data_IF_658981397315
#
_entry.id   IF_658981397315
#
_cell.length_a   1.000
_cell.length_b   1.000
_cell.length_c   1.000
_cell.angle_alpha   90.00
_cell.angle_beta   90.00
_cell.angle_gamma   90.00
#
_symmetry.space_group_name_H-M   'P 1'
#
loop_
_entity.id
_entity.type
_entity.pdbx_description
1 polymer ?
#
# COMPACT_ATOMS: atom_id res chain seq x y z
N UNK A 1 -14.57 2.60 -8.58
CA UNK A 1 -13.00 2.73 -8.08
C UNK A 1 -12.02 1.93 -7.94
N UNK A 2 -11.20 2.00 -7.78
CA UNK A 2 -9.59 0.86 -7.65
C UNK A 2 -9.53 0.29 -5.91
N UNK A 3 -10.76 -0.11 -4.76
CA UNK A 3 -11.25 -0.16 -3.35
C UNK A 3 -9.34 -0.28 -2.56
N UNK A 4 -8.81 -1.37 -3.28
CA UNK A 4 -7.50 -1.80 -2.76
C UNK A 4 -6.10 -0.78 -2.98
N UNK A 5 -6.68 0.23 -3.35
CA UNK A 5 -5.60 1.05 -3.38
C UNK A 5 -5.14 2.15 -3.01
N UNK A 6 -6.94 2.54 -1.70
CA UNK A 6 -6.85 3.62 -0.88
C UNK A 6 -6.36 2.81 0.31
N UNK A 7 -6.25 1.97 0.95
CA UNK A 7 -5.09 1.32 1.46
C UNK A 7 -4.10 1.13 2.06
N UNK A 8 -3.87 1.20 0.63
CA UNK A 8 -2.03 1.15 0.40
C UNK A 8 -1.71 2.22 0.40
N UNK A 9 -2.68 3.24 -0.49
CA UNK A 9 -1.98 4.68 0.22
C UNK A 9 -1.57 5.33 1.65
N UNK A 10 -2.75 4.72 1.93
CA UNK A 10 -2.65 5.10 3.59
C UNK A 10 -1.85 4.55 4.15
N UNK A 11 -1.34 3.37 4.24
CA UNK A 11 -0.48 2.98 4.85
C UNK A 11 0.89 2.89 4.36
N UNK A 12 1.08 3.68 3.20
CA UNK A 12 2.51 4.43 2.85
C UNK A 12 2.72 5.83 3.45
N UNK A 13 1.32 6.27 3.62
CA UNK A 13 1.77 8.14 4.08
C UNK A 13 1.67 7.64 5.62
N UNK A 14 0.90 7.01 6.62
CA UNK A 14 1.00 6.96 7.66
C UNK A 14 2.37 6.20 8.27
N UNK A 15 3.36 5.18 7.64
CA UNK A 15 4.45 4.49 7.90
C UNK A 15 5.38 3.95 7.13
N UNK A 16 5.15 4.26 5.56
CA UNK A 16 6.42 3.92 4.86
C UNK A 16 7.28 5.46 4.87
N UNK A 17 6.60 6.79 5.07
CA UNK A 17 6.82 7.94 4.53
C UNK A 17 8.29 8.33 5.82
N UNK A 18 7.83 8.00 6.71
CA UNK A 18 8.49 7.94 8.07
C UNK A 18 9.98 7.47 8.26
N UNK A 19 9.98 6.40 7.23
CA UNK A 19 11.56 5.51 6.75
C UNK A 19 12.23 6.17 5.35
N UNK A 20 10.98 6.15 4.68
CA UNK A 20 11.37 7.35 3.32
C UNK A 20 10.59 8.15 2.92
N UNK A 21 11.58 9.22 3.66
CA UNK A 21 10.44 10.91 3.55
C UNK A 21 10.88 11.42 2.03
N UNK A 22 11.62 11.11 1.30
CA UNK A 22 12.27 11.81 0.41
C UNK A 22 12.21 10.89 -0.84
N UNK A 23 11.29 9.33 -0.59
CA UNK A 23 11.08 8.89 -2.03
C UNK A 23 9.83 10.13 -2.47
N UNK A 24 9.84 10.19 -4.13
CA UNK A 24 8.86 11.01 -5.06
C UNK A 24 7.40 10.40 -5.27
N UNK A 25 7.68 9.06 -5.03
CA UNK A 25 6.16 8.30 -5.73
C UNK A 25 6.48 6.65 -5.03
N UNK A 26 5.12 5.98 -4.87
CA UNK A 26 4.57 4.81 -4.57
C UNK A 26 4.24 4.19 -5.70
N UNK A 27 4.32 2.97 -5.90
CA UNK A 27 3.67 1.76 -6.78
C UNK A 27 2.41 1.57 -6.12
N UNK A 28 1.26 1.72 -6.16
CA UNK A 28 0.25 1.38 -6.03
C UNK A 28 0.04 0.74 -7.20
N UNK A 29 -0.94 -0.57 -6.59
CA UNK A 29 -0.94 -1.71 -7.90
C UNK A 29 -2.94 -1.44 -7.61
N UNK A 30 -3.25 -0.99 -9.00
CA UNK A 30 -4.56 -0.71 -8.49
C UNK A 30 -5.35 -2.39 -8.86
N UNK A 31 -4.49 -3.75 -9.06
CA UNK A 31 -5.06 -4.88 -9.47
C UNK A 31 -5.50 -5.97 -8.40
N UNK A 32 -4.73 -5.48 -6.97
CA UNK A 32 -4.80 -6.09 -5.51
C UNK A 32 -6.30 -5.77 -5.21
N UNK A 33 -6.54 -7.06 -4.51
CA UNK A 33 -8.13 -6.99 -3.89
C UNK A 33 -7.44 -6.23 -2.94
N UNK A 34 -8.97 -5.30 -2.38
CA UNK A 34 -9.22 -4.73 -1.08
C UNK A 34 -9.05 -6.28 0.02
N UNK A 35 -7.69 -6.07 0.31
CA UNK A 35 -7.64 -6.50 2.06
C UNK A 35 -8.05 -5.66 3.36
N UNK A 36 -8.30 -4.87 3.57
CA UNK A 36 -8.46 -4.16 4.42
C UNK A 36 -6.91 -2.92 4.99
N UNK A 37 -7.47 -2.05 5.31
CA UNK A 37 -5.90 -1.41 6.24
C UNK A 37 -4.98 -2.09 7.13
N UNK A 38 -5.68 -2.82 8.07
CA UNK A 38 -4.84 -3.63 8.82
C UNK A 38 -4.03 -4.86 8.40
N UNK A 39 -4.54 -5.69 7.26
CA UNK A 39 -3.85 -6.67 6.57
C UNK A 39 -2.82 -5.60 5.53
N UNK A 40 -2.78 -4.32 5.21
CA UNK A 40 -2.07 -4.02 4.50
C UNK A 40 -0.98 -3.32 5.22
N UNK A 41 -0.99 -3.20 6.51
CA UNK A 41 -0.15 -2.76 7.49
C UNK A 41 0.60 -4.08 8.29
N UNK A 42 -0.19 -5.27 8.15
CA UNK A 42 0.98 -6.29 9.05
C UNK A 42 1.74 -6.64 7.99
N UNK A 43 1.33 -6.61 6.37
CA UNK A 43 1.99 -6.61 5.38
C UNK A 43 2.97 -5.52 5.23
N UNK A 44 2.88 -4.53 6.06
CA UNK A 44 4.37 -3.81 5.48
C UNK A 44 3.93 -3.28 4.51
N UNK A 45 2.62 -2.47 4.44
CA UNK A 45 2.63 -1.46 2.78
C UNK A 45 2.46 -2.27 1.81
N UNK A 46 2.89 -3.44 1.77
CA UNK A 46 3.40 -4.43 0.82
C UNK A 46 2.94 -5.84 0.59
N UNK A 47 1.52 -6.07 0.54
CA UNK A 47 1.06 -7.57 0.95
C UNK A 47 1.13 -8.67 0.29
N UNK A 48 2.28 -8.65 -1.08
CA UNK A 48 2.67 -9.37 -2.14
C UNK A 48 1.00 -9.82 -2.64
N UNK A 49 1.93 -11.35 -2.97
CA UNK A 49 0.46 -11.43 -4.23
C UNK A 49 0.73 -11.81 -5.26
N UNK A 50 0.56 -12.13 -7.04
CA UNK A 50 0.79 -12.32 -8.05
C UNK A 50 1.06 -11.21 -8.51
N UNK A 51 2.15 -11.12 -8.79
CA UNK A 51 2.96 -10.16 -9.58
C UNK A 51 1.65 -10.41 -11.50
N UNK A 52 1.63 -9.31 -11.70
CA UNK A 52 1.14 -9.46 -12.97
C UNK A 52 1.89 -8.67 -14.64
#
# INVERSE_FOLDING_TARGET
>A
GSPGMRDQFICHWDWARIVAPDKPSWNLEPWRPDVGYLAVVEARCNPGGPER
#
